data_IF_678551025011
#
_entry.id   IF_678551025011
#
_cell.length_a   1.000
_cell.length_b   1.000
_cell.length_c   1.000
_cell.angle_alpha   90.00
_cell.angle_beta   90.00
_cell.angle_gamma   90.00
#
_symmetry.space_group_name_H-M   'P 1'
#
loop_
_entity.id
_entity.type
_entity.pdbx_description
1 polymer ?
#
# COMPACT_ATOMS: atom_id res chain seq x y z
N UNK A 1 -9.20 4.21 -50.36
CA UNK A 1 -7.97 4.98 -49.79
C UNK A 1 -8.52 4.39 -47.84
N UNK A 2 -7.52 3.61 -48.11
CA UNK A 2 -7.66 2.93 -46.41
C UNK A 2 -6.79 3.85 -45.58
N UNK A 3 -7.63 4.47 -44.62
CA UNK A 3 -7.12 5.09 -42.99
C UNK A 3 -6.67 4.26 -42.55
N UNK A 4 -4.90 4.15 -42.67
CA UNK A 4 -3.83 4.16 -41.59
C UNK A 4 -4.85 3.81 -39.97
N UNK A 5 -4.89 3.32 -39.48
CA UNK A 5 -5.63 3.69 -38.14
C UNK A 5 -4.24 4.82 -37.03
N UNK A 6 -4.84 5.85 -37.24
CA UNK A 6 -3.93 6.76 -36.21
C UNK A 6 -3.06 5.97 -34.81
N UNK A 7 -2.21 6.78 -35.23
CA UNK A 7 -1.04 6.26 -34.11
C UNK A 7 -1.63 6.16 -32.47
N UNK A 8 -2.39 7.35 -32.34
CA UNK A 8 -3.41 7.28 -30.91
C UNK A 8 -4.03 6.34 -30.58
N UNK A 9 -5.06 5.43 -31.91
CA UNK A 9 -5.85 4.11 -31.21
C UNK A 9 -4.77 3.64 -30.95
N UNK A 10 -3.51 2.76 -31.76
CA UNK A 10 -2.64 2.20 -30.66
C UNK A 10 -2.20 2.14 -29.15
N UNK A 11 -1.71 3.08 -29.02
CA UNK A 11 -1.49 3.88 -27.80
C UNK A 11 -2.41 3.58 -26.65
N UNK A 12 -3.93 3.70 -27.30
CA UNK A 12 -4.57 3.46 -25.78
C UNK A 12 -4.90 2.22 -25.33
N UNK A 13 -4.75 1.08 -26.20
CA UNK A 13 -5.21 0.09 -26.36
C UNK A 13 -3.80 -0.62 -24.97
N UNK A 14 -2.71 0.13 -25.66
CA UNK A 14 -1.58 -0.42 -24.31
C UNK A 14 -1.26 -0.18 -22.94
N UNK A 15 -2.29 0.79 -22.88
CA UNK A 15 -2.51 1.47 -21.09
C UNK A 15 -3.57 0.76 -20.66
N UNK A 16 -4.68 0.58 -21.53
CA UNK A 16 -5.96 -0.09 -21.32
C UNK A 16 -6.30 -1.17 -20.68
N UNK A 17 -5.41 -1.99 -21.27
CA UNK A 17 -5.82 -3.56 -21.17
C UNK A 17 -5.09 -3.82 -20.29
N UNK A 18 -4.40 -3.87 -19.42
CA UNK A 18 -3.47 -4.05 -18.38
C UNK A 18 -4.56 -3.64 -17.08
N UNK A 19 -4.94 -2.35 -17.24
CA UNK A 19 -5.82 -1.67 -16.05
C UNK A 19 -7.08 -2.34 -16.06
N UNK A 20 -7.96 -2.48 -17.01
CA UNK A 20 -9.03 -3.90 -17.45
C UNK A 20 -8.91 -5.20 -16.76
N UNK A 21 -7.54 -5.82 -16.81
CA UNK A 21 -7.53 -6.88 -16.62
C UNK A 21 -6.84 -7.22 -15.28
N UNK A 22 -6.68 -5.93 -14.36
CA UNK A 22 -6.29 -6.00 -12.93
C UNK A 22 -7.57 -5.90 -12.42
N UNK A 23 -8.71 -5.17 -12.76
CA UNK A 23 -9.90 -4.17 -12.47
C UNK A 23 -10.95 -5.77 -12.60
N UNK A 24 -10.89 -6.87 -13.74
CA UNK A 24 -11.66 -7.65 -13.49
C UNK A 24 -11.03 -8.87 -12.92
N UNK A 25 -9.78 -9.46 -12.71
CA UNK A 25 -8.98 -10.32 -11.67
C UNK A 25 -9.60 -9.80 -10.29
N UNK A 26 -9.45 -8.40 -9.92
CA UNK A 26 -10.03 -7.87 -8.48
C UNK A 26 -11.08 -7.82 -8.36
N UNK A 27 -12.29 -7.83 -9.27
CA UNK A 27 -13.60 -8.44 -9.45
C UNK A 27 -13.93 -9.71 -8.72
N UNK A 28 -13.11 -10.86 -9.65
CA UNK A 28 -12.88 -12.31 -9.56
C UNK A 28 -12.56 -12.47 -8.71
N UNK A 29 -11.43 -12.31 -7.89
CA UNK A 29 -10.93 -12.91 -6.24
C UNK A 29 -11.58 -11.86 -5.44
N UNK A 30 -12.83 -10.83 -5.48
CA UNK A 30 -13.39 -10.44 -4.25
C UNK A 30 -15.33 -11.14 -4.50
N UNK A 31 -15.26 -11.90 -6.12
CA UNK A 31 -16.25 -12.87 -5.45
C UNK A 31 -16.28 -14.20 -5.06
N UNK A 32 -15.03 -14.34 -5.01
CA UNK A 32 -14.61 -15.83 -4.04
C UNK A 32 -15.13 -15.64 -2.71
N UNK A 33 -14.64 -14.40 -1.87
CA UNK A 33 -15.28 -14.55 -0.68
C UNK A 33 -16.42 -14.30 -0.29
N UNK A 34 -17.39 -13.56 -1.58
CA UNK A 34 -18.37 -13.12 -1.45
C UNK A 34 -19.21 -14.01 -1.79
N UNK A 35 -18.96 -15.27 -2.62
CA UNK A 35 -19.78 -15.96 -3.05
C UNK A 35 -19.93 -17.43 -1.96
N UNK A 36 -18.58 -17.70 -1.79
CA UNK A 36 -18.43 -18.93 -1.32
C UNK A 36 -17.92 -19.18 -0.09
N UNK A 37 -17.90 -17.95 0.90
CA UNK A 37 -17.35 -18.34 2.07
C UNK A 37 -18.56 -17.47 2.94
N UNK A 38 -18.60 -18.09 4.13
CA UNK A 38 -20.15 -17.80 4.86
C UNK A 38 -19.71 -16.31 5.58
N UNK A 39 -20.21 -15.10 5.32
CA UNK A 39 -19.91 -14.18 5.85
C UNK A 39 -19.97 -13.60 7.20
N UNK A 40 -20.51 -14.95 7.95
CA UNK A 40 -20.63 -14.83 9.76
C UNK A 40 -19.64 -15.83 10.21
N UNK A 41 -18.64 -16.33 8.87
CA UNK A 41 -17.19 -16.88 9.66
C UNK A 41 -16.66 -15.89 10.15
N UNK A 42 -15.92 -15.77 11.39
CA UNK A 42 -14.50 -14.91 11.29
C UNK A 42 -15.25 -13.31 11.44
N UNK A 43 -16.05 -12.86 12.38
CA UNK A 43 -16.97 -11.67 12.25
C UNK A 43 -16.69 -11.56 10.94
N UNK A 44 -17.37 -11.52 9.53
CA UNK A 44 -16.93 -11.15 8.04
C UNK A 44 -15.82 -10.68 7.61
N UNK A 45 -14.75 -10.68 8.63
CA UNK A 45 -13.80 -10.59 7.82
C UNK A 45 -13.32 -10.69 6.19
N UNK A 46 -14.08 -12.11 6.23
CA UNK A 46 -13.61 -12.73 4.26
C UNK A 46 -14.74 -11.34 3.79
N UNK A 47 -15.45 -11.03 3.69
CA UNK A 47 -15.71 -9.69 3.55
C UNK A 47 -15.62 -8.81 3.56
N UNK A 48 -15.22 -8.30 4.32
CA UNK A 48 -14.37 -7.04 4.54
C UNK A 48 -12.67 -7.20 3.61
N UNK A 49 -12.37 -7.75 3.67
CA UNK A 49 -11.02 -8.44 2.51
C UNK A 49 -11.56 -8.66 0.90
N UNK A 50 -12.43 -8.40 1.17
CA UNK A 50 -13.01 -8.93 -0.68
C UNK A 50 -13.39 -7.41 -0.82
N UNK A 51 -14.65 -6.39 -0.11
CA UNK A 51 -14.46 -4.94 -0.71
C UNK A 51 -13.77 -4.45 0.13
N UNK A 52 -13.06 -4.47 0.85
CA UNK A 52 -11.68 -3.23 1.13
C UNK A 52 -10.46 -3.97 0.91
N UNK A 53 -10.09 -5.07 0.82
CA UNK A 53 -8.81 -5.53 1.07
C UNK A 53 -8.66 -5.41 -0.90
N UNK A 54 -9.31 -6.31 -1.17
CA UNK A 54 -8.94 -6.41 -3.09
C UNK A 54 -8.81 -4.90 -3.74
N UNK A 55 -9.77 -4.26 -3.21
CA UNK A 55 -9.89 -2.88 -4.24
C UNK A 55 -9.04 -2.05 -3.91
N UNK A 56 -8.37 -1.87 -2.74
CA UNK A 56 -6.98 -1.19 -1.90
C UNK A 56 -5.94 -2.11 -2.81
N UNK A 57 -5.94 -3.54 -2.92
CA UNK A 57 -4.58 -3.32 -3.92
C UNK A 57 -4.60 -3.56 -4.82
N UNK A 58 -5.98 -3.67 -5.94
CA UNK A 58 -6.10 -3.30 -7.22
C UNK A 58 -6.04 -1.91 -7.42
N UNK A 59 -5.92 -1.00 -6.95
CA UNK A 59 -6.13 0.31 -7.09
C UNK A 59 -4.43 1.19 -6.88
N UNK A 60 -3.87 0.35 -5.89
CA UNK A 60 -2.51 0.29 -5.63
C UNK A 60 -1.52 -0.09 -7.01
N UNK A 61 -1.60 -1.27 -7.51
CA UNK A 61 -1.17 -1.98 -8.53
C UNK A 61 -1.83 -0.75 -10.14
N UNK A 62 -2.88 -0.32 -10.27
CA UNK A 62 -3.15 0.63 -10.92
C UNK A 62 -2.51 2.00 -10.90
N UNK A 63 -2.60 2.46 -10.05
CA UNK A 63 -1.61 3.78 -9.38
C UNK A 63 0.09 3.10 -10.28
N UNK A 64 0.63 2.10 -9.99
CA UNK A 64 1.75 1.89 -10.20
C UNK A 64 1.71 1.37 -11.94
N UNK A 65 0.75 1.01 -12.27
CA UNK A 65 0.63 1.36 -14.05
C UNK A 65 0.70 2.89 -14.52
N UNK A 66 0.08 2.93 -14.25
CA UNK A 66 -0.36 4.86 -14.31
C UNK A 66 1.52 5.80 -14.32
N UNK A 67 1.53 5.30 -13.01
CA UNK A 67 2.90 6.52 -12.39
C UNK A 67 4.22 6.35 -13.72
N UNK A 68 4.28 4.74 -13.83
CA UNK A 68 5.42 4.10 -14.91
C UNK A 68 5.00 4.73 -16.56
N UNK A 69 3.74 4.48 -16.86
CA UNK A 69 3.06 5.03 -18.12
C UNK A 69 3.43 7.04 -18.36
N UNK A 70 3.02 7.16 -17.22
CA UNK A 70 3.57 8.91 -17.13
C UNK A 70 4.63 9.56 -17.41
N UNK A 71 5.40 8.78 -16.50
CA UNK A 71 6.75 8.71 -16.56
C UNK A 71 7.83 8.53 -17.58
N UNK A 72 6.90 7.79 -18.54
CA UNK A 72 7.75 7.20 -19.98
C UNK A 72 7.26 8.41 -21.37
N UNK A 73 6.60 9.49 -21.13
CA UNK A 73 6.18 10.45 -21.97
C UNK A 73 4.74 9.69 -22.49
N UNK A 74 4.22 8.44 -22.14
CA UNK A 74 3.23 8.31 -23.20
C UNK A 74 1.86 9.11 -22.93
N UNK A 75 0.79 9.73 -23.93
CA UNK A 75 -0.51 9.89 -23.55
C UNK A 75 -1.42 8.69 -22.85
N UNK A 76 -1.71 9.57 -21.18
CA UNK A 76 -2.47 8.75 -20.64
C UNK A 76 -4.26 9.46 -21.09
N UNK A 77 -5.06 8.30 -21.34
CA UNK A 77 -6.44 8.40 -21.64
C UNK A 77 -7.16 8.31 -20.16
N UNK A 78 -7.93 9.23 -20.13
CA UNK A 78 -8.62 9.38 -18.95
C UNK A 78 -9.90 7.98 -18.92
N UNK A 79 -9.66 7.47 -20.21
CA UNK A 79 -11.06 6.65 -20.28
C UNK A 79 -10.62 5.42 -19.10
N UNK A 80 -9.51 4.96 -19.52
CA UNK A 80 -8.49 4.15 -18.97
C UNK A 80 -9.20 4.34 -17.23
N UNK A 81 -9.19 4.69 -16.70
CA UNK A 81 -9.60 4.63 -15.21
C UNK A 81 -10.72 4.41 -15.08
N UNK A 82 -11.87 4.77 -15.74
CA UNK A 82 -13.23 3.86 -16.05
C UNK A 82 -13.44 2.68 -15.90
N UNK A 83 -12.04 1.70 -15.85
CA UNK A 83 -12.16 -0.16 -15.39
C UNK A 83 -12.10 -0.14 -13.77
N UNK A 84 -11.21 1.27 -13.13
CA UNK A 84 -10.66 1.13 -12.27
C UNK A 84 -12.13 1.66 -10.89
N UNK A 85 -12.27 2.56 -11.57
CA UNK A 85 -13.45 3.62 -11.28
C UNK A 85 -15.06 3.59 -11.23
N UNK A 86 -15.21 2.46 -12.07
CA UNK A 86 -16.38 2.42 -12.03
C UNK A 86 -17.00 0.47 -12.18
N UNK A 87 -16.14 -0.01 -13.32
CA UNK A 87 -16.44 -1.48 -13.44
C UNK A 87 -16.43 -2.46 -12.41
N UNK A 88 -15.20 -1.86 -11.75
CA UNK A 88 -14.65 -2.75 -10.65
C UNK A 88 -15.56 -2.45 -9.03
N UNK A 89 -15.77 -1.10 -8.64
CA UNK A 89 -16.41 -1.07 -7.50
C UNK A 89 -18.21 -1.49 -7.80
N UNK A 90 -18.77 -1.76 -9.13
CA UNK A 90 -20.02 -2.01 -9.47
C UNK A 90 -20.16 -3.39 -9.63
N UNK A 91 -19.04 -4.42 -10.44
CA UNK A 91 -18.98 -5.46 -10.15
C UNK A 91 -18.72 -6.34 -9.01
N UNK A 92 -17.96 -5.44 -8.05
CA UNK A 92 -17.66 -6.18 -6.77
C UNK A 92 -19.16 -6.00 -6.08
N UNK A 93 -19.59 -4.72 -6.71
CA UNK A 93 -21.29 -4.60 -5.27
C UNK A 93 -21.86 -5.62 -5.69
N UNK A 94 -22.22 -6.04 -7.41
CA UNK A 94 -22.81 -6.85 -7.80
C UNK A 94 -22.75 -8.44 -7.24
N UNK A 95 -21.36 -8.73 -7.04
CA UNK A 95 -21.30 -10.00 -6.38
C UNK A 95 -21.43 -10.17 -4.93
N UNK A 96 -21.69 -8.79 -4.41
CA UNK A 96 -22.20 -9.37 -2.90
C UNK A 96 -23.51 -8.95 -2.56
N UNK A 97 -24.48 -9.30 -3.87
CA UNK A 97 -25.97 -8.92 -3.79
C UNK A 97 -26.20 -10.58 -3.41
N UNK A 98 -25.74 -11.69 -4.21
CA UNK A 98 -26.26 -12.96 -3.68
C UNK A 98 -25.59 -13.03 -1.84
N UNK A 99 -25.18 -12.54 -1.61
CA UNK A 99 -24.39 -13.45 -0.08
C UNK A 99 -25.14 -12.11 1.10
N UNK A 100 -25.38 -10.88 0.21
CA UNK A 100 -26.64 -10.35 1.32
C UNK A 100 -27.54 -10.58 1.75
N UNK A 101 -28.54 -11.16 0.30
CA UNK A 101 -29.75 -11.68 -0.10
C UNK A 101 -29.94 -13.26 0.65
N UNK A 102 -28.25 -13.78 0.93
CA UNK A 102 -28.89 -15.14 1.42
C UNK A 102 -28.30 -14.75 3.11
N UNK A 103 -27.97 -13.88 3.40
CA UNK A 103 -27.98 -13.94 5.12
C UNK A 103 -28.10 -12.26 5.37
N UNK A 104 -30.16 -11.58 4.77
CA UNK A 104 -30.27 -10.71 5.29
C UNK A 104 -30.43 -10.13 6.60
N UNK A 105 -30.42 -11.18 7.49
CA UNK A 105 -30.29 -10.92 9.12
C UNK A 105 -29.42 -10.17 9.17
N UNK A 106 -27.86 -10.97 9.15
CA UNK A 106 -26.95 -10.58 9.34
C UNK A 106 -26.45 -8.64 8.40
N UNK A 107 -26.66 -8.66 7.72
CA UNK A 107 -26.27 -7.54 6.69
C UNK A 107 -27.63 -6.75 7.11
N UNK A 108 -28.52 -6.48 8.37
CA UNK A 108 -30.15 -5.79 8.28
C UNK A 108 -30.47 -5.57 6.91
N UNK A 109 -30.67 -6.07 5.98
CA UNK A 109 -31.12 -6.29 4.59
C UNK A 109 -32.49 -7.03 4.46
N UNK A 110 -33.20 -7.00 5.56
CA UNK A 110 -34.75 -7.68 5.51
C UNK A 110 -35.45 -6.70 4.80
N UNK A 111 -35.62 -5.86 4.83
CA UNK A 111 -36.25 -4.50 4.34
C UNK A 111 -35.25 -3.54 3.05
N UNK A 112 -36.11 -3.45 1.68
CA UNK A 112 -36.00 -2.61 0.48
C UNK A 112 -34.87 -1.61 0.82
N UNK A 113 -34.93 -0.88 2.23
CA UNK A 113 -34.07 0.05 3.09
C UNK A 113 -33.09 -0.08 3.31
N UNK A 114 -33.00 -1.76 3.88
CA UNK A 114 -31.73 -1.93 4.75
C UNK A 114 -30.90 -2.77 3.59
N UNK A 115 -31.31 -3.05 2.14
CA UNK A 115 -30.25 -3.74 1.45
C UNK A 115 -29.90 -2.59 0.40
N UNK A 116 -30.43 -1.42 0.09
CA UNK A 116 -29.83 -0.03 -0.21
C UNK A 116 -29.25 0.68 0.50
N UNK A 117 -29.26 0.78 1.64
CA UNK A 117 -28.34 1.02 2.98
C UNK A 117 -27.48 -0.17 2.95
N UNK A 118 -27.13 -1.08 2.98
CA UNK A 118 -25.68 -2.28 3.30
C UNK A 118 -24.92 -2.26 1.67
N UNK A 119 -26.14 -1.88 0.51
CA UNK A 119 -25.14 -1.65 -0.99
C UNK A 119 -24.12 -0.59 -0.71
N UNK A 120 -25.07 0.38 -0.29
CA UNK A 120 -24.58 2.21 -0.15
C UNK A 120 -23.60 1.86 0.68
N UNK A 121 -23.40 1.23 1.67
CA UNK A 121 -22.08 1.48 2.92
C UNK A 121 -20.85 0.26 2.39
N UNK A 122 -21.35 -1.12 0.97
CA UNK A 122 -20.35 -1.50 0.79
C UNK A 122 -19.97 -0.67 -0.39
N UNK A 123 -20.11 -0.20 -1.01
CA UNK A 123 -19.81 0.99 -1.78
C UNK A 123 -18.77 2.02 -1.27
N UNK A 124 -19.47 2.60 -0.27
CA UNK A 124 -18.70 3.51 0.42
C UNK A 124 -17.28 3.12 0.87
N UNK A 125 -17.24 1.72 1.45
CA UNK A 125 -16.20 1.17 2.08
C UNK A 125 -14.95 0.76 0.73
N UNK A 126 -15.69 0.31 -0.49
CA UNK A 126 -14.90 0.13 -1.80
C UNK A 126 -14.58 1.29 -2.16
N UNK A 127 -15.28 2.68 -2.15
CA UNK A 127 -14.61 3.93 -2.70
C UNK A 127 -13.53 4.18 -1.60
N UNK A 128 -13.77 4.25 -0.59
CA UNK A 128 -12.90 4.76 0.97
C UNK A 128 -11.14 3.88 0.28
N UNK A 129 -11.39 2.35 -0.03
CA UNK A 129 -10.11 1.25 0.08
C UNK A 129 -9.50 2.13 -1.13
N UNK A 130 -10.14 1.92 -2.10
CA UNK A 130 -9.30 2.53 -3.20
C UNK A 130 -8.55 4.21 -3.20
N UNK A 131 -9.03 4.60 -2.16
CA UNK A 131 -8.31 6.19 -1.96
C UNK A 131 -7.16 5.07 -1.09
N UNK A 132 -7.54 4.56 -0.20
CA UNK A 132 -6.49 4.02 0.70
C UNK A 132 -5.32 3.57 -0.05
N UNK A 133 -5.34 2.46 -1.77
CA UNK A 133 -4.41 1.89 -2.27
C UNK A 133 -3.51 2.90 -2.66
N UNK A 134 -3.68 4.22 -2.40
CA UNK A 134 -2.54 4.78 -2.82
C UNK A 134 -1.41 5.42 -1.55
N UNK A 135 -1.63 4.62 -0.17
CA UNK A 135 -1.11 4.69 0.47
C UNK A 135 -0.57 3.01 0.50
N UNK A 136 -1.04 2.40 0.13
CA UNK A 136 -0.50 0.90 -0.27
C UNK A 136 0.37 1.11 -1.24
N UNK A 137 0.18 1.80 -2.20
CA UNK A 137 0.94 2.23 -3.42
C UNK A 137 2.41 2.90 -2.83
N UNK A 138 2.07 3.91 -1.87
CA UNK A 138 3.32 4.75 -1.68
C UNK A 138 4.04 4.00 -0.57
N UNK A 139 3.77 2.93 0.27
CA UNK A 139 4.56 2.40 1.61
C UNK A 139 4.74 1.21 0.77
N UNK A 140 4.14 0.41 0.10
CA UNK A 140 4.33 -0.92 -0.40
C UNK A 140 5.68 -0.88 -1.69
N UNK A 141 4.30 -0.59 -2.91
CA UNK A 141 4.62 -0.94 -4.46
C UNK A 141 5.88 0.10 -5.09
N UNK A 142 5.54 1.43 -4.71
CA UNK A 142 6.39 2.78 -4.63
C UNK A 142 8.07 2.31 -4.30
N UNK A 143 8.25 1.67 -3.41
CA UNK A 143 9.67 1.63 -2.73
C UNK A 143 10.00 0.61 -3.52
N UNK A 144 9.25 -1.00 -3.54
CA UNK A 144 9.40 -2.32 -4.21
C UNK A 144 10.39 -1.69 -5.63
N UNK A 145 9.34 -1.05 -6.69
CA UNK A 145 9.16 -0.40 -7.83
C UNK A 145 10.99 0.19 -7.61
N UNK A 146 11.15 0.70 -6.60
CA UNK A 146 12.73 1.48 -6.65
C UNK A 146 13.65 0.37 -6.70
N UNK A 147 13.57 -0.90 -5.52
CA UNK A 147 14.89 -1.66 -5.23
C UNK A 147 14.82 -2.63 -6.28
N UNK A 148 13.62 -2.97 -6.86
CA UNK A 148 13.92 -3.78 -8.51
C UNK A 148 14.65 -2.82 -9.75
N UNK A 149 14.49 -1.72 -9.86
CA UNK A 149 14.95 -0.62 -10.98
C UNK A 149 16.76 -0.70 -10.31
N UNK A 150 16.98 -0.37 -8.72
CA UNK A 150 18.53 -0.65 -8.50
C UNK A 150 19.26 -2.17 -8.81
N UNK A 151 18.06 -2.82 -8.61
CA UNK A 151 18.53 -4.35 -8.67
C UNK A 151 18.96 -4.49 -10.08
N UNK A 152 18.27 -4.02 -10.88
CA UNK A 152 18.45 -4.11 -12.75
C UNK A 152 19.59 -3.72 -13.07
N UNK A 153 19.67 -2.43 -12.32
CA UNK A 153 21.07 -1.89 -12.63
C UNK A 153 22.15 -2.36 -12.46
N UNK A 154 22.28 -3.10 -11.31
CA UNK A 154 23.46 -3.90 -10.46
C UNK A 154 23.93 -4.73 -11.20
N UNK A 155 22.28 -5.85 -11.97
CA UNK A 155 22.61 -6.64 -12.70
C UNK A 155 23.51 -6.10 -14.20
N UNK A 156 23.02 -5.36 -14.58
CA UNK A 156 23.76 -4.64 -15.88
C UNK A 156 25.08 -4.15 -15.57
N UNK A 157 25.81 -4.43 -14.61
CA UNK A 157 27.11 -3.63 -13.97
C UNK A 157 27.43 -2.20 -13.63
N UNK A 158 26.35 -1.77 -13.82
CA UNK A 158 26.54 -0.47 -13.03
C UNK A 158 27.19 -0.36 -12.12
N UNK A 159 27.53 0.88 -11.57
CA UNK A 159 27.95 1.01 -10.03
C UNK A 159 26.84 1.75 -9.27
N UNK A 160 26.63 1.19 -8.37
CA UNK A 160 25.18 1.43 -7.56
C UNK A 160 26.08 1.47 -6.13
N UNK A 161 25.97 2.83 -5.56
CA UNK A 161 26.03 3.02 -4.41
C UNK A 161 25.25 2.33 -3.60
N UNK A 162 25.84 1.86 -2.06
CA UNK A 162 24.99 1.00 -1.42
C UNK A 162 23.62 1.78 -0.03
N UNK A 163 24.29 3.24 -0.43
CA UNK A 163 23.19 4.35 -0.08
C UNK A 163 22.11 4.70 -0.61
N UNK A 164 21.88 4.32 -2.20
CA UNK A 164 20.54 4.00 -2.48
C UNK A 164 19.50 3.00 -2.45
N UNK A 165 20.12 2.39 -1.56
CA UNK A 165 19.17 1.06 -1.19
C UNK A 165 18.06 1.65 0.15
N UNK A 166 18.79 2.42 0.71
CA UNK A 166 18.32 3.01 2.22
C UNK A 166 17.28 3.48 1.88
N UNK A 167 16.90 4.72 1.65
CA UNK A 167 15.53 5.02 0.85
C UNK A 167 14.33 3.97 0.56
N UNK A 168 14.29 3.37 0.23
CA UNK A 168 13.19 2.64 -0.28
C UNK A 168 12.82 1.07 0.56
N UNK A 169 14.24 0.86 1.17
CA UNK A 169 14.31 -0.04 2.68
C UNK A 169 13.32 0.52 3.71
N UNK A 170 13.91 2.03 4.02
CA UNK A 170 13.07 2.92 5.16
C UNK A 170 11.59 2.74 4.79
N UNK A 171 11.07 3.38 3.11
CA UNK A 171 9.77 2.99 3.11
C UNK A 171 9.10 2.08 3.44
N UNK A 172 9.32 0.58 2.65
CA UNK A 172 9.11 -0.36 3.34
C UNK A 172 9.03 -0.85 4.65
N UNK A 173 10.13 -0.52 5.14
CA UNK A 173 10.36 -0.72 6.84
C UNK A 173 9.03 0.07 7.42
N UNK A 174 9.07 1.07 6.89
CA UNK A 174 7.99 1.62 7.41
C UNK A 174 5.90 1.87 7.46
N UNK A 175 6.21 1.45 6.21
CA UNK A 175 4.59 0.09 5.21
C UNK A 175 4.82 -0.59 6.32
N UNK A 176 5.73 -1.26 6.85
CA UNK A 176 5.47 -3.11 7.13
C UNK A 176 5.28 -2.37 8.97
N UNK A 177 5.98 -1.71 9.73
CA UNK A 177 5.49 -0.97 11.15
C UNK A 177 3.92 -0.67 10.95
N UNK A 178 3.29 0.40 10.03
CA UNK A 178 2.15 0.33 10.09
C UNK A 178 1.46 -0.31 10.05
N UNK A 179 1.36 -1.76 9.30
CA UNK A 179 0.58 -2.57 9.13
C UNK A 179 0.59 -3.83 10.31
N UNK A 180 1.83 -4.34 10.39
CA UNK A 180 2.24 -5.04 11.18
C UNK A 180 1.85 -4.34 13.00
N UNK A 181 2.51 -3.40 13.20
CA UNK A 181 2.01 -2.40 14.04
C UNK A 181 0.35 -2.08 14.95
N UNK A 182 -0.50 -2.01 13.33
CA UNK A 182 -1.94 -1.94 13.24
C UNK A 182 -2.51 -3.32 14.16
N UNK A 183 -2.02 -4.39 13.65
CA UNK A 183 -2.71 -5.56 13.42
C UNK A 183 -2.38 -5.72 15.29
N UNK A 184 -0.96 -5.70 15.93
CA UNK A 184 -0.31 -6.21 16.97
C UNK A 184 -1.03 -5.55 18.27
N UNK A 185 -2.00 -4.16 17.52
CA UNK A 185 -2.38 -3.68 19.06
C UNK A 185 -3.73 -3.41 19.05
N UNK A 186 -4.75 -3.80 20.11
CA UNK A 186 -6.20 -3.58 20.20
C UNK A 186 -6.63 -3.06 21.53
N UNK A 187 -7.87 -2.22 21.23
CA UNK A 187 -8.14 -1.75 22.45
C UNK A 187 -7.65 -0.21 22.35
N UNK A 188 -7.00 0.13 21.54
CA UNK A 188 -6.95 1.64 21.43
C UNK A 188 -7.80 2.72 21.66
N UNK A 189 -7.83 3.30 22.82
CA UNK A 189 -9.32 4.41 22.57
C UNK A 189 -9.02 5.59 21.71
N UNK A 190 -9.72 6.10 20.93
CA UNK A 190 -9.46 6.77 19.95
C UNK A 190 -9.35 8.61 20.72
N UNK A 191 -7.99 8.71 19.88
CA UNK A 191 -8.40 10.48 20.60
C UNK A 191 -5.84 10.63 20.91
N UNK A 192 -6.00 11.76 21.34
CA UNK A 192 -4.53 12.12 21.07
C UNK A 192 -3.61 11.62 22.45
N UNK A 193 -4.12 10.40 23.15
CA UNK A 193 -3.87 9.20 23.77
C UNK A 193 -3.31 8.04 23.26
N UNK A 194 -4.03 8.02 22.39
CA UNK A 194 -3.56 6.86 21.43
C UNK A 194 -2.12 6.76 20.55
N UNK A 195 -1.86 7.90 20.07
CA UNK A 195 -0.59 8.17 19.58
C UNK A 195 0.67 8.27 20.61
N UNK A 196 0.54 8.26 21.99
CA UNK A 196 1.71 8.15 22.98
C UNK A 196 1.64 6.33 23.17
N UNK A 197 0.51 5.78 23.28
CA UNK A 197 0.30 4.59 23.34
C UNK A 197 0.77 3.58 22.70
N UNK A 198 0.85 4.22 21.26
CA UNK A 198 1.57 3.37 20.08
C UNK A 198 2.94 3.27 20.29
N UNK A 199 3.33 4.67 20.62
CA UNK A 199 4.93 5.28 20.46
C UNK A 199 4.95 3.95 21.70
N UNK A 200 4.36 4.06 22.87
CA UNK A 200 4.96 3.54 24.38
C UNK A 200 5.16 1.97 23.47
N UNK A 201 3.86 1.03 22.58
CA UNK A 201 4.23 0.07 22.28
C UNK A 201 5.28 -0.31 21.84
N UNK A 202 5.60 0.08 20.66
CA UNK A 202 6.35 0.37 20.24
C UNK A 202 7.93 0.50 20.35
N UNK A 203 7.96 0.96 22.06
CA UNK A 203 8.97 1.13 22.13
C UNK A 203 9.55 -0.09 23.34
N UNK A 204 8.70 -0.75 23.51
CA UNK A 204 7.87 -1.60 24.59
C UNK A 204 7.77 -0.95 26.14
N UNK A 205 7.06 0.12 26.27
CA UNK A 205 6.90 0.55 27.64
C UNK A 205 5.53 -0.03 27.71
N UNK A 206 5.32 -0.80 28.94
CA UNK A 206 4.14 -1.17 29.20
C UNK A 206 2.60 -0.13 29.18
N UNK A 207 2.01 0.10 28.87
CA UNK A 207 0.31 0.79 28.93
C UNK A 207 -0.74 0.28 28.82
N UNK A 208 -1.71 0.95 28.29
CA UNK A 208 -3.45 0.38 29.02
C UNK A 208 -3.35 -0.06 27.17
N UNK A 209 -2.88 -0.58 26.44
CA UNK A 209 -3.12 -0.97 25.00
C UNK A 209 -3.10 -2.51 25.41
N UNK A 210 -3.71 -3.63 24.85
CA UNK A 210 -3.88 -4.75 24.44
C UNK A 210 -3.13 -5.32 23.71
N UNK A 211 -2.22 -6.65 23.62
CA UNK A 211 -1.12 -6.58 22.48
C UNK A 211 -2.30 -8.27 21.74
N UNK A 212 -2.85 -7.95 20.72
CA UNK A 212 -3.20 -8.56 20.14
C UNK A 212 -2.31 -10.51 19.76
N UNK A 213 -1.38 -9.23 18.67
CA UNK A 213 0.06 -10.39 18.14
C UNK A 213 1.04 -10.30 18.76
N UNK A 214 1.42 -10.62 19.85
CA UNK A 214 2.94 -10.29 20.33
C UNK A 214 4.34 -10.46 19.21
N UNK A 215 3.99 -11.96 18.94
CA UNK A 215 5.10 -11.62 18.13
C UNK A 215 4.83 -10.62 16.77
N UNK A 216 4.15 -10.12 16.20
CA UNK A 216 4.17 -8.89 15.26
C UNK A 216 4.97 -7.99 16.10
N UNK A 217 4.12 -7.39 16.95
CA UNK A 217 4.81 -6.03 17.84
C UNK A 217 6.47 -6.28 18.28
N UNK A 218 7.41 -7.79 18.08
CA UNK A 218 8.96 -7.72 18.33
C UNK A 218 9.24 -7.92 17.10
N UNK A 219 8.52 -8.00 15.42
CA UNK A 219 9.04 -7.73 14.46
C UNK A 219 9.20 -6.61 14.34
N UNK A 220 7.80 -5.54 14.44
CA UNK A 220 7.94 -4.46 14.22
C UNK A 220 9.11 -3.61 14.84
N UNK A 221 9.15 -4.06 16.35
CA UNK A 221 10.53 -3.33 17.24
C UNK A 221 11.96 -3.57 16.63
N UNK A 222 12.48 -4.40 15.96
CA UNK A 222 13.28 -5.26 15.42
C UNK A 222 13.23 -4.11 14.09
N UNK A 223 12.35 -4.04 13.35
CA UNK A 223 12.56 -3.35 12.21
C UNK A 223 12.45 -1.81 12.74
N UNK A 224 11.90 -1.17 13.82
CA UNK A 224 12.28 -0.26 14.23
C UNK A 224 14.03 0.30 14.95
N UNK A 225 14.70 -0.60 15.24
CA UNK A 225 15.97 -0.79 15.92
C UNK A 225 16.82 -0.76 14.51
N UNK A 226 16.56 -1.70 13.73
CA UNK A 226 17.80 -2.03 12.07
C UNK A 226 17.37 -0.21 11.19
N UNK A 227 16.13 -0.27 11.47
CA UNK A 227 15.91 1.52 10.60
C UNK A 227 16.57 2.42 11.45
N UNK A 228 16.83 2.55 12.70
CA UNK A 228 17.28 3.82 13.64
C UNK A 228 19.02 3.10 13.24
N UNK A 229 19.70 2.23 13.61
CA UNK A 229 20.79 2.00 13.00
C UNK A 229 21.55 2.51 11.96
N UNK A 230 20.56 1.65 10.37
CA UNK A 230 21.02 2.28 9.26
C UNK A 230 20.93 3.59 8.82
N UNK A 231 20.28 4.67 9.89
CA UNK A 231 20.37 6.17 9.82
C UNK A 231 20.98 6.65 10.56
N UNK A 232 21.17 6.07 11.71
CA UNK A 232 22.20 6.65 12.41
C UNK A 232 23.62 6.30 12.50
N UNK A 233 23.75 4.58 12.38
CA UNK A 233 25.30 4.14 12.23
C UNK A 233 26.43 5.38 10.79
N UNK A 234 25.61 5.87 9.91
CA UNK A 234 26.30 6.57 8.83
C UNK A 234 26.42 7.63 9.47
N UNK A 235 25.55 8.85 10.16
CA UNK A 235 25.39 9.48 10.73
C UNK A 235 26.58 9.92 11.55
N UNK A 236 26.46 8.65 12.82
CA UNK A 236 28.11 9.37 13.64
C UNK A 236 29.28 8.76 12.80
N UNK A 237 29.62 7.89 11.70
CA UNK A 237 30.89 7.70 10.52
C UNK A 237 31.09 8.43 10.12
N UNK A 238 29.89 9.59 9.27
CA UNK A 238 30.31 10.72 8.56
C UNK A 238 30.95 11.55 9.85
N UNK A 239 30.11 12.21 10.76
CA UNK A 239 31.11 13.23 11.81
C UNK A 239 32.61 12.54 12.68
N UNK A 240 32.89 11.35 12.40
CA UNK A 240 33.62 11.02 12.83
C UNK A 240 34.97 11.51 12.14
N UNK A 241 34.87 10.88 10.98
CA UNK A 241 35.55 11.22 9.47
C UNK A 241 35.99 12.69 9.24
N UNK A 242 34.84 13.76 9.38
CA UNK A 242 35.60 14.77 9.50
C UNK A 242 36.04 15.78 10.48
N UNK A 243 35.62 15.10 11.49
CA UNK A 243 36.60 15.87 12.52
C UNK A 243 38.12 15.41 12.84
N UNK A 244 38.37 14.39 12.28
CA UNK A 244 39.59 13.83 11.73
C UNK A 244 40.57 14.43 10.99
N UNK A 245 40.10 15.79 9.80
CA UNK A 245 40.67 16.46 9.51
C UNK A 245 40.58 17.94 9.81
N UNK A 246 41.21 18.13 11.36
CA UNK A 246 41.59 19.32 11.37
C UNK A 246 42.69 19.79 10.83
N UNK A 247 42.82 20.93 9.96
CA UNK A 247 43.75 21.46 9.28
C UNK A 247 45.01 21.26 10.41
N UNK A 248 46.17 20.44 9.95
CA UNK A 248 47.29 20.59 10.72
C UNK A 248 47.88 22.05 9.95
N UNK A 249 48.62 22.93 10.77
CA UNK A 249 48.86 24.48 10.77
C UNK A 249 49.50 24.34 9.62
N UNK A 250 49.56 24.93 8.34
CA UNK A 250 50.82 25.36 7.33
C UNK A 250 51.52 26.35 8.36
N UNK A 251 52.64 26.06 9.15
CA UNK A 251 53.47 26.76 9.66
C UNK A 251 53.89 27.59 8.18
N UNK A 252 54.18 28.87 8.06
CA UNK A 252 54.67 29.35 7.45
C UNK A 252 55.95 29.27 7.05
N UNK A 253 56.97 29.59 5.94
CA UNK A 253 58.35 29.45 5.88
C UNK A 253 59.11 30.77 6.65
N UNK A 254 59.46 30.53 7.11
CA UNK A 254 60.63 31.73 7.85
C UNK A 254 61.56 31.80 6.91
N UNK A 255 62.01 33.17 6.44
CA UNK A 255 62.86 33.70 5.47
C UNK A 255 63.95 34.10 6.30
#
# INVERSE_FOLDING_TARGET
>A
MTDAPSSTESTDRTVTLPIAVVSLLAVVLSAIPLLLLDPQADDGFAVFAAVAGVPMLASAVVILIVSRTVGSSRRFSPRALWWVLVVMPLGILACSVPTILGNAEYFEAETAGGFIGTLALMLGIIVFAMALGGLVWFFGLFPLDMVVRLVERRVRGERISAGMFVVPLVFLALGAVIVIGGLSLDGLAPGRIAGGQILGALLGIPGTYDVAWPAGLWIVRILVAALLLALVVPAILRRARTRGRAPSGETAPQD
#
